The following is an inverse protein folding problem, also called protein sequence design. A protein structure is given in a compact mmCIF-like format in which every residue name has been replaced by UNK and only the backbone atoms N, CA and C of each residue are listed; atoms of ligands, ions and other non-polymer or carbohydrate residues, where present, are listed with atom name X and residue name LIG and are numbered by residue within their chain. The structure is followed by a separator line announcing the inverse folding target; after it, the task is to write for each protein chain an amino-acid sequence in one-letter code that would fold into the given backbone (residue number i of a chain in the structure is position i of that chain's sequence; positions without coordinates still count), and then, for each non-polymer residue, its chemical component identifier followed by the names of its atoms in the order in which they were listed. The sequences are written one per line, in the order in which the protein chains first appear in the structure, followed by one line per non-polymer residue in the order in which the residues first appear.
data_IF_806226265874
#
_entry.id   IF_806226265874
#
_cell.length_a   1.000
_cell.length_b   1.000
_cell.length_c   1.000
_cell.angle_alpha   90.00
_cell.angle_beta   90.00
_cell.angle_gamma   90.00
#
_symmetry.space_group_name_H-M   'P 1'
#
loop_
_entity.id
_entity.type
_entity.pdbx_description
1 polymer ?
#
# COMPACT_ATOMS: atom_id res chain seq x y z
N UNK A 1 5.05 18.45 13.00
CA UNK A 1 5.67 19.59 13.69
C UNK A 1 5.37 20.47 12.73
N UNK A 2 4.60 22.01 12.85
CA UNK A 2 4.23 23.48 12.52
C UNK A 2 5.04 24.21 12.84
N UNK A 3 5.74 24.48 14.01
CA UNK A 3 6.35 25.38 14.47
C UNK A 3 7.90 25.72 14.27
N UNK A 4 8.45 24.25 14.35
CA UNK A 4 10.07 24.32 14.50
C UNK A 4 10.21 24.49 13.07
N UNK A 5 9.20 23.84 12.15
CA UNK A 5 9.53 24.05 10.42
C UNK A 5 9.63 25.13 9.96
N UNK A 6 9.41 26.51 10.81
CA UNK A 6 9.23 27.61 10.38
C UNK A 6 10.15 28.25 10.52
N UNK A 7 11.32 28.02 11.31
CA UNK A 7 12.36 28.87 11.70
C UNK A 7 13.37 28.19 10.40
N UNK A 8 13.62 29.26 9.47
CA UNK A 8 13.95 28.82 7.86
C UNK A 8 15.47 28.43 7.98
N UNK A 9 15.82 27.18 7.46
CA UNK A 9 17.45 26.52 8.43
C UNK A 9 18.57 27.37 7.21
N UNK A 10 19.22 27.96 8.14
CA UNK A 10 20.25 28.51 7.76
C UNK A 10 21.25 27.76 9.29
N UNK A 11 22.43 27.55 8.75
CA UNK A 11 23.29 26.35 9.14
C UNK A 11 23.51 26.70 11.26
N UNK A 12 23.28 27.86 11.53
CA UNK A 12 23.47 28.53 12.44
C UNK A 12 22.34 28.91 13.35
N UNK A 13 20.99 27.97 12.92
CA UNK A 13 19.34 28.67 13.66
C UNK A 13 19.64 28.23 15.26
N UNK A 14 19.23 29.30 15.97
CA UNK A 14 19.39 28.94 17.33
C UNK A 14 17.68 28.95 18.33
N UNK A 15 16.93 27.59 18.43
CA UNK A 15 15.73 27.93 19.32
C UNK A 15 16.05 28.33 20.43
N UNK A 16 15.28 29.16 20.89
CA UNK A 16 14.88 29.62 22.49
C UNK A 16 13.33 29.55 22.73
N UNK A 17 13.27 28.79 23.59
CA UNK A 17 12.20 28.30 24.47
C UNK A 17 11.76 29.33 25.51
N UNK A 18 10.98 30.57 25.90
CA UNK A 18 11.09 30.99 26.99
C UNK A 18 10.20 30.50 28.15
N UNK A 19 10.28 29.90 29.60
CA UNK A 19 9.15 29.39 30.03
C UNK A 19 9.43 30.01 31.52
N UNK A 20 8.14 30.28 32.23
CA UNK A 20 8.24 30.49 33.76
C UNK A 20 8.95 29.40 34.42
N UNK A 21 9.74 30.09 35.40
CA UNK A 21 10.35 29.83 36.28
C UNK A 21 9.63 28.42 37.36
N UNK A 22 8.66 28.86 37.22
CA UNK A 22 7.46 27.82 38.16
C UNK A 22 7.57 26.53 37.50
N UNK A 23 7.69 26.76 36.45
CA UNK A 23 7.23 25.08 35.36
C UNK A 23 8.86 24.72 34.91
N UNK A 24 9.83 25.04 35.30
CA UNK A 24 11.11 24.28 35.19
C UNK A 24 11.32 22.90 35.14
N UNK A 25 11.15 22.23 35.94
CA UNK A 25 10.71 20.95 36.08
C UNK A 25 9.95 19.94 35.37
N UNK A 26 8.83 20.57 35.12
CA UNK A 26 7.50 20.11 34.32
C UNK A 26 8.05 20.08 33.28
N UNK A 27 8.61 21.15 32.67
CA UNK A 27 9.14 21.57 31.16
C UNK A 27 10.13 20.66 30.87
N UNK A 28 11.19 20.37 31.96
CA UNK A 28 12.05 20.19 31.38
C UNK A 28 11.90 18.29 31.17
N UNK A 29 11.14 17.49 31.87
CA UNK A 29 10.74 16.54 31.80
C UNK A 29 9.82 16.02 30.69
N UNK A 30 8.56 16.95 29.99
CA UNK A 30 8.40 17.14 28.97
C UNK A 30 9.34 17.06 28.25
N UNK A 31 10.27 18.06 27.95
CA UNK A 31 11.50 18.47 26.54
C UNK A 31 11.99 16.94 26.41
N UNK A 32 12.48 16.08 27.89
CA UNK A 32 13.06 15.34 27.75
C UNK A 32 12.14 13.66 26.93
N UNK A 33 11.21 13.82 27.13
CA UNK A 33 10.18 12.86 26.98
C UNK A 33 9.78 13.23 25.30
N UNK A 34 9.95 14.68 24.69
CA UNK A 34 9.36 14.89 23.72
C UNK A 34 11.06 14.63 22.23
N UNK A 35 11.76 14.99 22.89
CA UNK A 35 13.42 14.72 22.67
C UNK A 35 13.04 12.68 22.00
N UNK A 36 13.30 12.12 23.22
CA UNK A 36 13.10 10.65 22.57
C UNK A 36 11.73 10.36 22.03
N UNK A 37 10.70 10.82 21.74
CA UNK A 37 9.68 10.26 20.77
C UNK A 37 10.49 11.26 19.30
N UNK A 38 10.69 12.34 19.13
CA UNK A 38 11.75 12.51 17.82
C UNK A 38 12.71 11.48 17.53
N UNK A 39 13.55 11.26 18.59
CA UNK A 39 14.80 10.64 18.18
C UNK A 39 14.38 8.92 17.31
N UNK A 40 12.80 7.83 18.27
CA UNK A 40 12.15 7.17 18.10
C UNK A 40 11.71 7.48 16.49
N UNK A 41 11.16 8.37 16.29
CA UNK A 41 10.28 8.72 15.28
C UNK A 41 11.76 8.99 13.90
N UNK A 42 12.56 9.22 14.20
CA UNK A 42 13.88 9.55 13.01
C UNK A 42 14.33 8.42 12.74
N UNK A 43 14.23 7.34 13.91
CA UNK A 43 15.35 6.42 13.56
C UNK A 43 13.53 4.98 12.94
N UNK A 44 12.47 5.34 13.52
CA UNK A 44 11.28 4.73 12.79
C UNK A 44 11.43 5.23 11.40
N UNK A 45 11.29 6.71 11.03
CA UNK A 45 11.60 6.94 9.71
C UNK A 45 12.91 7.00 8.95
N UNK A 46 14.27 6.72 9.68
CA UNK A 46 15.02 6.08 8.92
C UNK A 46 14.67 4.31 8.54
N UNK A 47 14.25 3.91 9.33
CA UNK A 47 13.53 2.32 8.99
C UNK A 47 13.00 2.03 7.62
N UNK A 48 11.78 2.96 7.55
CA UNK A 48 10.90 3.28 6.85
C UNK A 48 10.74 4.70 5.38
N UNK A 49 12.14 5.12 5.64
CA UNK A 49 12.60 5.97 4.65
C UNK A 49 12.35 4.75 3.21
N UNK A 50 11.74 5.46 2.44
CA UNK A 50 11.64 5.73 0.51
C UNK A 50 12.83 6.42 0.70
N UNK A 51 14.03 6.26 0.13
CA UNK A 51 15.45 6.66 0.15
C UNK A 51 14.87 7.46 -0.60
N UNK A 52 15.39 9.04 -0.97
CA UNK A 52 15.50 9.78 -1.84
C UNK A 52 16.73 9.70 -2.50
N UNK A 53 17.98 8.91 -1.73
CA UNK A 53 19.17 8.73 -2.62
C UNK A 53 19.04 7.54 -3.69
N UNK A 54 18.68 8.26 -4.34
CA UNK A 54 19.76 7.87 -5.93
C UNK A 54 19.35 8.38 -7.22
N UNK A 55 19.78 9.37 -7.87
CA UNK A 55 18.96 9.51 -9.42
C UNK A 55 19.59 8.39 -9.88
N UNK A 56 18.32 7.42 -10.31
CA UNK A 56 18.64 6.45 -11.32
C UNK A 56 18.53 7.28 -12.46
N UNK A 57 19.08 7.07 -13.26
CA UNK A 57 19.50 7.76 -14.72
C UNK A 57 18.08 6.43 -15.55
N UNK A 58 17.47 7.16 -16.45
CA UNK A 58 17.07 6.49 -17.58
C UNK A 58 17.96 5.23 -18.38
N UNK A 59 18.75 5.60 -18.23
CA UNK A 59 20.16 4.67 -18.89
C UNK A 59 20.02 3.30 -17.39
N UNK A 60 20.21 3.43 -16.31
CA UNK A 60 20.34 2.27 -15.59
C UNK A 60 19.17 1.66 -15.20
N UNK A 61 17.70 2.02 -15.70
CA UNK A 61 16.62 1.18 -15.97
C UNK A 61 16.50 0.89 -17.41
N UNK A 62 17.49 0.92 -18.10
CA UNK A 62 17.82 0.55 -19.38
C UNK A 62 18.09 -0.89 -19.57
N UNK A 63 18.61 -1.26 -18.08
CA UNK A 63 19.27 -2.72 -17.53
C UNK A 63 18.39 -3.62 -17.32
N UNK A 64 17.10 -3.30 -17.03
CA UNK A 64 15.76 -4.42 -16.72
C UNK A 64 15.48 -4.37 -18.13
N UNK A 65 15.29 -5.48 -18.57
CA UNK A 65 14.24 -6.30 -19.58
C UNK A 65 13.16 -5.66 -19.33
N UNK A 66 12.87 -5.12 -20.41
CA UNK A 66 11.54 -4.86 -20.94
C UNK A 66 10.43 -6.01 -21.16
N UNK A 67 9.31 -6.13 -20.00
CA UNK A 67 8.03 -6.76 -20.20
C UNK A 67 7.69 -6.97 -21.96
N UNK A 68 7.07 -7.52 -22.55
CA UNK A 68 6.63 -7.62 -23.99
C UNK A 68 5.31 -8.71 -23.82
N UNK A 69 4.24 -8.11 -24.09
CA UNK A 69 2.93 -8.88 -24.53
C UNK A 69 2.83 -9.55 -25.99
N UNK A 70 1.97 -10.83 -26.02
CA UNK A 70 1.90 -11.07 -27.35
C UNK A 70 1.42 -10.39 -28.48
N UNK A 71 0.87 -9.60 -27.88
CA UNK A 71 -0.10 -8.79 -29.04
C UNK A 71 1.35 -7.29 -29.11
N UNK A 72 2.36 -7.82 -28.45
CA UNK A 72 3.62 -6.72 -29.02
C UNK A 72 3.38 -5.20 -28.09
N UNK A 73 2.74 -5.26 -27.28
CA UNK A 73 3.00 -4.23 -25.88
C UNK A 73 4.20 -4.35 -25.26
N UNK A 74 4.78 -3.18 -25.39
CA UNK A 74 6.48 -3.19 -24.79
C UNK A 74 6.49 -2.26 -23.17
N UNK A 75 6.45 -2.98 -22.35
CA UNK A 75 6.26 -2.51 -20.61
C UNK A 75 7.47 -1.91 -19.94
N UNK A 76 8.08 -1.23 -20.30
CA UNK A 76 9.48 -0.13 -19.39
C UNK A 76 8.80 -0.56 -17.88
N UNK A 77 9.95 -0.44 -17.25
CA UNK A 77 10.28 -0.49 -15.95
C UNK A 77 9.46 0.29 -14.82
N UNK A 78 9.72 1.82 -15.31
CA UNK A 78 8.55 3.03 -15.18
C UNK A 78 7.10 2.44 -14.92
N UNK A 79 7.14 2.18 -16.70
CA UNK A 79 4.98 1.64 -16.70
C UNK A 79 4.93 0.92 -15.94
N UNK A 80 5.64 -0.17 -15.84
CA UNK A 80 4.98 -1.42 -15.16
C UNK A 80 4.34 -1.09 -13.51
N UNK A 81 5.76 0.13 -12.78
CA UNK A 81 5.42 0.55 -11.45
C UNK A 81 3.87 1.46 -11.34
N UNK A 82 4.26 2.08 -12.33
CA UNK A 82 2.62 2.49 -12.62
C UNK A 82 1.46 2.19 -12.65
N UNK A 83 1.43 0.88 -13.70
CA UNK A 83 -0.01 -0.16 -13.74
C UNK A 83 0.04 -0.92 -12.48
N UNK A 84 1.30 -1.18 -11.67
CA UNK A 84 0.35 -1.72 -10.40
C UNK A 84 -0.14 -0.92 -9.42
N UNK A 85 0.08 0.51 -9.55
CA UNK A 85 -0.09 1.36 -8.61
C UNK A 85 -1.84 1.75 -9.26
N UNK A 86 -2.48 2.03 -10.32
CA UNK A 86 -3.65 2.02 -11.13
C UNK A 86 -4.29 1.23 -10.81
N UNK A 87 -3.85 -0.39 -10.84
CA UNK A 87 -4.41 -1.75 -10.53
C UNK A 87 -4.75 -1.67 -9.01
N UNK A 88 -3.48 -1.25 -8.10
CA UNK A 88 -4.12 -1.39 -6.85
C UNK A 88 -5.15 -0.45 -6.23
N UNK A 89 -5.36 0.87 -7.10
CA UNK A 89 -6.23 2.09 -6.81
C UNK A 89 -7.67 1.21 -7.37
N UNK A 90 -7.73 0.62 -8.13
CA UNK A 90 -8.81 0.44 -8.65
C UNK A 90 -9.57 -0.65 -7.99
N UNK A 91 -8.21 -1.90 -7.01
CA UNK A 91 -9.18 -2.91 -6.14
C UNK A 91 -9.10 -2.16 -4.92
N UNK A 92 -8.60 -1.33 -4.81
CA UNK A 92 -9.15 -0.03 -3.39
C UNK A 92 -10.25 0.16 -3.54
N UNK A 93 -11.48 -0.06 -4.04
CA UNK A 93 -12.50 0.51 -4.57
C UNK A 93 -12.29 2.43 -5.05
N UNK A 94 -11.76 3.05 -5.36
CA UNK A 94 -11.10 4.07 -5.63
C UNK A 94 -10.45 4.84 -4.40
N UNK A 95 -10.26 4.05 -3.50
CA UNK A 95 -8.78 4.31 -2.17
C UNK A 95 -7.86 3.96 -2.64
N UNK A 96 -6.54 4.77 -2.55
CA UNK A 96 -5.46 4.95 -2.73
C UNK A 96 -4.58 3.77 -1.80
N UNK A 97 -4.67 2.61 -2.46
CA UNK A 97 -3.73 1.79 -1.73
C UNK A 97 -2.52 1.02 -1.93
N UNK A 98 -1.52 1.29 -2.13
CA UNK A 98 -0.24 1.60 -2.46
C UNK A 98 0.01 0.15 -2.39
N UNK A 99 1.09 -1.02 -3.32
CA UNK A 99 1.56 -1.34 -3.35
C UNK A 99 2.69 -1.49 -1.82
N UNK A 100 2.89 -2.72 -1.21
CA UNK A 100 3.57 -2.48 -0.22
C UNK A 100 4.94 -3.03 -0.47
N UNK A 101 6.10 -2.46 -0.11
CA UNK A 101 7.61 -2.21 -0.57
C UNK A 101 8.17 -2.28 0.60
N UNK A 102 8.81 -3.41 1.08
CA UNK A 102 9.96 -3.22 1.72
C UNK A 102 11.60 -3.77 1.30
N UNK A 103 12.51 -3.36 1.94
CA UNK A 103 13.65 -3.34 1.35
C UNK A 103 14.99 -4.03 2.75
N UNK A 104 15.55 -5.09 1.92
CA UNK A 104 16.45 -5.37 3.30
C UNK A 104 18.18 -5.12 1.97
N UNK A 105 19.00 -4.80 3.07
CA UNK A 105 20.38 -4.93 2.85
C UNK A 105 20.82 -6.35 2.70
N UNK A 106 21.21 -7.12 1.46
CA UNK A 106 21.68 -8.25 1.56
C UNK A 106 23.09 -8.21 2.31
N UNK A 107 23.67 -9.61 2.83
CA UNK A 107 25.15 -9.83 3.33
C UNK A 107 26.48 -9.10 2.05
N UNK A 108 25.52 -9.64 1.13
CA UNK A 108 26.62 -9.36 -0.26
C UNK A 108 27.12 -8.02 -0.76
N UNK A 109 26.36 -7.02 0.25
CA UNK A 109 26.20 -5.79 -0.57
C UNK A 109 25.23 -5.25 -1.80
N UNK A 110 24.16 -6.31 -1.81
CA UNK A 110 23.38 -5.68 -2.74
C UNK A 110 22.29 -5.69 -2.37
N UNK A 111 21.21 -5.47 -2.65
CA UNK A 111 19.28 -4.71 -1.95
C UNK A 111 18.26 -5.57 -2.67
N UNK A 112 18.14 -6.23 -1.42
CA UNK A 112 16.53 -7.18 -1.86
C UNK A 112 15.67 -6.25 -1.91
N UNK A 113 14.49 -6.30 -2.97
CA UNK A 113 13.20 -5.95 -2.93
C UNK A 113 12.01 -6.66 -2.37
N UNK A 114 11.13 -6.95 -1.46
CA UNK A 114 10.16 -7.86 -1.56
C UNK A 114 9.17 -6.72 -1.75
N UNK A 115 8.18 -7.01 -2.82
CA UNK A 115 6.81 -6.79 -3.20
C UNK A 115 6.02 -7.40 -2.88
N UNK A 116 4.67 -6.47 -1.49
CA UNK A 116 3.10 -7.25 -1.95
C UNK A 116 2.34 -6.60 -1.95
N UNK A 117 1.34 -7.39 -2.47
CA UNK A 117 -0.31 -6.64 -2.90
C UNK A 117 -0.78 -6.83 -1.87
N UNK A 118 -1.76 -5.81 -2.18
CA UNK A 118 -3.25 -5.67 -1.00
C UNK A 118 -4.04 -6.93 -1.02
N UNK A 119 -4.43 -6.97 -0.24
CA UNK A 119 -5.09 -8.32 0.76
C UNK A 119 -6.20 -8.48 -0.25
N UNK A 120 -6.89 -7.71 -1.05
CA UNK A 120 -7.84 -7.89 -2.09
C UNK A 120 -7.51 -8.36 -3.60
N UNK A 121 -5.90 -8.60 -3.64
CA UNK A 121 -5.33 -8.96 -5.05
C UNK A 121 -5.39 -10.76 -4.46
N UNK A 122 -5.73 -11.27 -5.81
CA UNK A 122 -5.65 -12.26 -5.89
C UNK A 122 -4.20 -13.19 -5.91
N UNK A 123 -3.20 -12.62 -6.05
CA UNK A 123 -1.97 -12.66 -6.72
C UNK A 123 -1.10 -11.89 -4.38
N UNK A 124 -1.44 -13.63 -3.97
CA UNK A 124 -0.68 -13.35 -2.51
C UNK A 124 0.74 -13.46 -2.17
N UNK A 125 1.69 -14.35 -3.48
CA UNK A 125 2.95 -14.56 -2.93
C UNK A 125 3.67 -13.06 -3.12
N UNK A 126 4.17 -12.90 -2.52
CA UNK A 126 5.63 -11.61 -2.38
C UNK A 126 6.35 -11.90 -3.88
N UNK A 127 6.66 -11.10 -4.29
CA UNK A 127 7.90 -10.81 -5.32
C UNK A 127 9.29 -10.51 -4.80
N UNK A 128 10.55 -11.21 -4.56
CA UNK A 128 11.50 -10.71 -3.80
C UNK A 128 12.01 -10.92 -5.31
N UNK A 129 13.06 -9.63 -5.73
CA UNK A 129 14.00 -9.26 -6.30
C UNK A 129 15.87 -8.71 -5.31
N UNK A 130 16.37 -9.18 -5.93
CA UNK A 130 17.98 -8.33 -5.43
C UNK A 130 18.55 -8.36 -6.43
N UNK A 131 18.85 -6.67 -6.41
CA UNK A 131 19.63 -5.76 -7.26
C UNK A 131 20.96 -4.69 -6.94
N UNK A 132 21.97 -4.17 -7.58
CA UNK A 132 22.58 -3.54 -7.09
C UNK A 132 22.66 -2.12 -6.47
N UNK A 133 21.61 -1.89 -6.75
CA UNK A 133 20.43 -0.60 -6.05
C UNK A 133 19.41 -1.23 -6.08
N UNK A 134 18.62 -0.54 -4.41
CA UNK A 134 17.25 0.01 -4.17
C UNK A 134 16.20 -0.12 -5.02
N UNK A 135 16.35 1.08 -5.92
CA UNK A 135 15.23 1.53 -6.77
C UNK A 135 15.37 0.42 -8.19
N UNK A 136 16.86 -0.25 -8.57
CA UNK A 136 16.57 -1.14 -9.50
C UNK A 136 15.98 -2.37 -9.00
N UNK A 137 16.01 -3.14 -8.04
CA UNK A 137 15.50 -4.30 -7.65
C UNK A 137 13.96 -4.07 -7.22
N UNK A 138 13.42 -2.94 -6.57
CA UNK A 138 11.86 -2.34 -7.02
C UNK A 138 11.57 -2.39 -8.70
N UNK A 139 11.88 -1.96 -9.23
CA UNK A 139 11.33 -1.58 -10.51
C UNK A 139 11.31 -3.33 -11.43
N UNK A 140 12.24 -4.34 -10.87
CA UNK A 140 12.43 -5.75 -11.12
C UNK A 140 11.44 -6.28 -10.47
N UNK A 141 11.16 -6.29 -9.13
CA UNK A 141 9.77 -6.67 -8.91
C UNK A 141 8.70 -6.01 -9.61
N UNK A 142 8.47 -5.00 -9.82
CA UNK A 142 7.30 -4.43 -10.49
C UNK A 142 7.22 -5.23 -12.12
N UNK A 143 7.97 -5.42 -12.65
CA UNK A 143 8.32 -5.96 -14.16
C UNK A 143 7.70 -7.05 -13.83
N UNK A 144 8.36 -8.00 -12.89
CA UNK A 144 7.71 -9.61 -12.51
C UNK A 144 6.55 -9.60 -12.26
N UNK A 145 5.63 -9.14 -11.15
CA UNK A 145 4.75 -8.96 -10.91
C UNK A 145 3.19 -8.42 -11.40
N UNK A 146 3.89 -7.38 -12.72
CA UNK A 146 3.16 -6.92 -14.16
C UNK A 146 2.69 -8.47 -15.21
N UNK A 147 4.01 -9.20 -15.25
CA UNK A 147 3.80 -10.30 -16.06
C UNK A 147 2.95 -11.25 -15.27
N UNK A 148 2.92 -11.86 -14.14
CA UNK A 148 2.38 -12.58 -13.11
C UNK A 148 0.65 -11.55 -13.09
N UNK A 149 0.22 -10.98 -12.86
CA UNK A 149 -1.28 -9.76 -13.27
C UNK A 149 -1.44 -10.45 -14.46
N UNK A 150 -0.53 -10.44 -15.34
CA UNK A 150 -1.40 -10.58 -17.20
C UNK A 150 -1.13 -11.71 -17.05
N UNK A 151 -0.09 -12.93 -16.79
CA UNK A 151 -0.61 -14.28 -16.85
C UNK A 151 -1.70 -15.20 -16.12
N UNK A 152 -2.33 -14.16 -15.14
CA UNK A 152 -3.44 -14.49 -14.19
C UNK A 152 -4.49 -14.08 -14.75
N UNK A 153 -4.52 -12.81 -15.87
CA UNK A 153 -5.65 -12.89 -16.42
C UNK A 153 -6.30 -11.49 -15.87
N UNK A 154 -5.60 -10.71 -14.90
CA UNK A 154 -5.60 -9.69 -13.91
C UNK A 154 -5.77 -8.34 -14.89
N UNK A 155 -4.67 -8.49 -16.26
CA UNK A 155 -4.60 -7.26 -16.71
C UNK A 155 -4.51 -7.64 -18.13
N UNK A 156 -5.45 -6.98 -19.00
CA UNK A 156 -5.53 -7.06 -20.38
C UNK A 156 -4.06 -7.51 -21.44
N UNK A 157 -4.60 -7.82 -22.59
CA UNK A 157 -3.22 -7.71 -23.54
C UNK A 157 -2.68 -6.21 -23.62
N UNK A 158 -3.44 -5.05 -23.31
CA UNK A 158 -3.10 -3.67 -23.66
C UNK A 158 -2.72 -3.09 -21.84
N UNK A 159 -2.12 -4.50 -21.42
CA UNK A 159 -1.88 -4.09 -19.91
C UNK A 159 -2.38 -2.99 -18.91
N UNK A 160 -3.99 -3.16 -19.22
CA UNK A 160 -4.96 -2.34 -18.86
C UNK A 160 -5.48 -3.20 -17.57
N UNK A 161 -5.79 -2.42 -16.75
CA UNK A 161 -6.70 -3.74 -15.30
C UNK A 161 -7.96 -3.47 -16.08
N UNK A 162 -8.12 -5.17 -15.69
CA UNK A 162 -9.45 -6.00 -16.61
C UNK A 162 -11.09 -5.36 -15.39
N UNK A 163 -11.51 -4.40 -15.93
CA UNK A 163 -12.60 -4.40 -15.26
C UNK A 163 -13.94 -4.82 -15.33
N UNK A 164 -13.52 -5.95 -15.36
CA UNK A 164 -14.56 -8.01 -15.56
C UNK A 164 -14.73 -8.34 -14.51
N UNK A 165 -13.60 -7.97 -13.59
CA UNK A 165 -13.63 -8.65 -12.35
C UNK A 165 -13.86 -7.51 -11.09
N UNK A 166 -14.05 -6.16 -11.17
CA UNK A 166 -14.56 -5.20 -10.54
C UNK A 166 -16.11 -5.22 -10.77
N UNK A 167 -16.88 -5.56 -12.29
CA UNK A 167 -18.21 -6.16 -11.96
C UNK A 167 -18.53 -7.23 -11.23
N UNK A 168 -17.72 -8.27 -11.31
CA UNK A 168 -18.19 -9.98 -10.74
C UNK A 168 -18.12 -9.30 -9.07
N UNK A 169 -17.21 -8.66 -8.49
CA UNK A 169 -17.00 -7.94 -6.96
C UNK A 169 -18.50 -7.39 -6.93
N UNK A 170 -19.07 -6.24 -8.02
CA UNK A 170 -20.17 -5.71 -7.47
C UNK A 170 -21.42 -5.98 -7.44
N UNK A 171 -21.45 -7.41 -8.14
CA UNK A 171 -22.19 -8.40 -8.72
C UNK A 171 -22.17 -9.22 -7.62
N UNK A 172 -20.97 -9.89 -7.38
CA UNK A 172 -21.37 -10.33 -5.46
C UNK A 172 -21.64 -9.84 -4.51
N UNK A 173 -21.47 -8.43 -3.85
CA UNK A 173 -22.02 -7.49 -3.29
C UNK A 173 -23.67 -7.04 -3.47
N UNK A 174 -24.04 -7.06 -4.36
CA UNK A 174 -25.20 -7.29 -5.00
C UNK A 174 -25.94 -8.55 -4.42
N UNK A 175 -25.41 -9.57 -4.85
CA UNK A 175 -26.22 -10.78 -4.37
C UNK A 175 -26.23 -10.90 -2.71
N UNK A 176 -25.18 -10.61 -2.22
CA UNK A 176 -25.45 -11.01 -0.75
C UNK A 176 -26.29 -9.49 -0.41
N UNK A 177 -26.45 -8.31 -0.85
CA UNK A 177 -27.32 -7.07 -0.42
C UNK A 177 -28.79 -8.00 -0.79
N UNK A 178 -28.91 -8.66 -1.94
CA UNK A 178 -30.09 -9.20 -2.55
C UNK A 178 -30.44 -10.37 -1.41
N UNK A 179 -29.79 -11.09 -1.05
CA UNK A 179 -29.69 -12.17 0.43
C UNK A 179 -30.22 -11.94 1.55
N UNK A 180 -29.87 -10.43 1.92
CA UNK A 180 -30.05 -9.80 3.36
C UNK A 180 -31.08 -9.22 2.98
N UNK A 181 -31.79 -8.92 1.71
CA UNK A 181 -33.09 -8.29 2.20
C UNK A 181 -34.13 -9.32 1.89
N UNK A 182 -34.18 -10.61 1.30
CA UNK A 182 -35.14 -11.43 1.27
C UNK A 182 -34.81 -12.32 2.80
N UNK A 183 -33.67 -12.68 4.10
CA UNK A 183 -33.30 -12.88 4.84
C UNK A 183 -34.20 -11.85 5.78
N UNK A 184 -34.39 -10.68 5.66
CA UNK A 184 -35.62 -9.76 6.54
C UNK A 184 -36.66 -9.65 5.94
N UNK A 185 -37.27 -10.08 5.03
CA UNK A 185 -38.47 -10.32 4.07
C UNK A 185 -38.73 -11.55 4.67
N UNK A 186 -38.04 -12.45 5.48
CA UNK A 186 -38.48 -13.92 5.56
C UNK A 186 -38.38 -13.91 7.31
N UNK A 187 -38.13 -12.71 7.83
CA UNK A 187 -38.16 -12.57 9.13
C UNK A 187 -39.32 -11.73 9.31
N UNK A 188 -39.53 -11.00 8.81
CA UNK A 188 -41.06 -9.96 9.55
C UNK A 188 -42.36 -10.68 9.37
N UNK A 189 -42.35 -11.96 8.11
CA UNK A 189 -43.31 -12.42 7.77
C UNK A 189 -43.61 -13.91 9.06
N UNK A 190 -42.93 -14.14 9.74
CA UNK A 190 -43.09 -15.01 11.13
C UNK A 190 -44.04 -14.70 11.73
N UNK A 191 -44.33 -13.43 12.50
CA UNK A 191 -44.60 -12.86 13.49
C UNK A 191 -46.40 -13.05 14.11
N UNK A 192 -47.13 -12.94 12.68
CA UNK A 192 -48.43 -12.69 12.55
C UNK A 192 -48.94 -14.10 12.60
N UNK A 193 -48.97 -15.43 12.29
CA UNK A 193 -49.98 -16.40 12.72
C UNK A 193 -49.48 -17.28 13.82
N UNK A 194 -49.87 -16.50 15.21
CA UNK A 194 -50.54 -17.60 16.54
C UNK A 194 -51.73 -17.57 16.15
N UNK A 195 -52.55 -19.10 15.62
CA UNK A 195 -53.27 -19.47 16.08
C UNK A 195 -53.09 -21.01 16.64
N UNK A 196 -53.53 -21.06 17.98
CA UNK A 196 -54.36 -22.50 18.48
C UNK A 196 -53.86 -24.21 17.80
N UNK A 197 -53.25 -24.89 18.32
CA UNK A 197 -54.19 -26.05 18.68
C UNK A 197 -53.10 -27.04 19.49
N UNK A 198 -53.24 -27.08 20.45
CA UNK A 198 -52.78 -28.17 21.52
C UNK A 198 -53.39 -29.37 21.47
N UNK A 199 -53.43 -30.47 21.32
CA UNK A 199 -53.97 -31.71 22.69
C UNK A 199 -52.42 -32.61 23.33
N UNK A 200 -53.26 -32.05 24.39
CA UNK A 200 -52.30 -33.03 25.48
C UNK A 200 -52.49 -34.85 25.55
N UNK A 201 -51.80 -35.39 25.44
CA UNK A 201 -50.91 -36.09 26.35
C UNK A 201 -49.65 -37.19 26.64
#
# INVERSE_FOLDING_TARGET
MQSKGRARAKQNAAYVILIDKSNENIFSTDLFTYHNYEEIQKMLQEEFSIDNDDDLNTNDLNQLEPYRTDNGVVISAIRAAQIIYDYCTIIGNGRLCPPRILYHKTDHGTFSSILSMPANCPIRDDIICENRRKKLAKFECCLKMVKLLHENGELNDDCLPCQTRFLMMINDISIDQQLFKLRDELFETKDDNTMEIFPKQ
#
